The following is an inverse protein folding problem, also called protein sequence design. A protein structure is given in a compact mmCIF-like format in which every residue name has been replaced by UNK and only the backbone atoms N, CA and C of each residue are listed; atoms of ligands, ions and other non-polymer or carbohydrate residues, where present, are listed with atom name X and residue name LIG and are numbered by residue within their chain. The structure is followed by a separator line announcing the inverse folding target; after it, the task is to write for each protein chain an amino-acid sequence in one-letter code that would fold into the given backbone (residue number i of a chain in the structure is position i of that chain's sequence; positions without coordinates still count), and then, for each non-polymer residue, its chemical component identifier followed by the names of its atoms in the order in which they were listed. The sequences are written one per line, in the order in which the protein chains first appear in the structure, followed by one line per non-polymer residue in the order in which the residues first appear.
data_IF_227592432849
#
_entry.id   IF_227592432849
#
_cell.length_a   1.000
_cell.length_b   1.000
_cell.length_c   1.000
_cell.angle_alpha   90.00
_cell.angle_beta   90.00
_cell.angle_gamma   90.00
#
_symmetry.space_group_name_H-M   'P 1'
#
loop_
_entity.id
_entity.type
_entity.pdbx_description
1 polymer ?
#
# COMPACT_ATOMS: atom_id res chain seq x y z
N UNK A 1 29.77 -27.92 -16.30
CA UNK A 1 29.67 -27.60 -18.03
C UNK A 1 29.23 -25.73 -17.56
N UNK A 2 30.74 -25.46 -17.84
CA UNK A 2 31.01 -23.88 -18.05
C UNK A 2 30.36 -22.95 -18.61
N UNK A 3 30.11 -22.06 -18.05
CA UNK A 3 29.48 -20.83 -18.67
C UNK A 3 31.11 -20.12 -19.29
N UNK A 4 30.18 -19.89 -20.77
CA UNK A 4 30.96 -19.18 -21.21
C UNK A 4 31.20 -17.39 -20.88
N UNK A 5 32.74 -17.35 -21.01
CA UNK A 5 32.98 -15.69 -20.42
C UNK A 5 32.63 -15.07 -22.07
N UNK A 6 31.29 -14.34 -21.15
CA UNK A 6 30.61 -13.38 -22.29
C UNK A 6 32.06 -11.57 -22.54
N UNK A 7 32.34 -11.08 -23.86
CA UNK A 7 33.27 -10.32 -24.04
C UNK A 7 32.48 -8.69 -23.39
N UNK A 8 33.52 -8.58 -22.75
CA UNK A 8 33.43 -7.42 -21.96
C UNK A 8 34.09 -6.01 -22.58
N UNK A 9 33.88 -5.22 -23.19
CA UNK A 9 34.70 -3.97 -24.22
C UNK A 9 34.68 -3.24 -22.49
N UNK A 10 35.58 -2.96 -22.11
CA UNK A 10 35.97 -1.76 -21.51
C UNK A 10 36.59 -0.86 -22.11
N UNK A 11 35.47 0.48 -21.51
CA UNK A 11 36.00 1.92 -22.04
C UNK A 11 36.73 2.68 -21.50
N UNK A 12 37.93 3.08 -21.20
CA UNK A 12 38.15 4.09 -19.93
C UNK A 12 37.83 5.69 -20.01
N UNK A 13 37.22 6.21 -19.72
CA UNK A 13 37.54 7.95 -19.86
C UNK A 13 38.35 8.52 -19.31
N UNK A 14 39.27 9.05 -19.30
CA UNK A 14 40.73 10.02 -18.54
C UNK A 14 39.88 10.84 -18.31
N UNK A 15 40.30 11.22 -16.63
CA UNK A 15 39.63 11.89 -15.80
C UNK A 15 40.45 13.28 -15.88
N UNK A 16 40.03 14.67 -16.33
CA UNK A 16 40.15 15.88 -15.56
C UNK A 16 41.20 16.46 -14.66
N UNK A 17 42.63 15.99 -14.24
CA UNK A 17 43.47 16.33 -13.08
C UNK A 17 43.07 16.84 -12.02
N UNK A 18 42.07 16.61 -11.12
CA UNK A 18 42.03 17.27 -9.51
C UNK A 18 41.87 15.98 -9.04
N UNK A 19 42.70 15.91 -7.54
CA UNK A 19 42.62 14.76 -6.47
C UNK A 19 41.29 14.42 -6.43
N UNK A 20 41.05 12.82 -6.56
CA UNK A 20 39.54 12.13 -6.51
C UNK A 20 40.55 11.22 -6.19
N UNK A 21 39.40 10.96 -4.94
CA UNK A 21 39.70 9.73 -4.36
C UNK A 21 39.13 8.29 -4.90
N UNK A 22 39.98 6.96 -4.66
CA UNK A 22 39.85 6.09 -5.34
C UNK A 22 38.57 5.63 -5.46
N UNK A 23 37.45 5.56 -5.34
CA UNK A 23 36.32 5.32 -4.90
C UNK A 23 35.43 6.00 -5.96
N UNK A 24 35.54 7.18 -6.69
CA UNK A 24 34.95 7.85 -7.86
C UNK A 24 34.75 7.31 -9.15
N UNK A 25 35.36 6.13 -9.39
CA UNK A 25 36.19 6.16 -11.03
C UNK A 25 34.79 5.38 -11.30
N UNK A 26 33.98 5.82 -12.55
CA UNK A 26 32.30 5.41 -12.94
C UNK A 26 32.97 4.21 -14.11
N UNK A 27 32.41 3.32 -14.51
CA UNK A 27 32.81 2.00 -15.26
C UNK A 27 31.65 2.22 -16.37
N UNK A 28 32.03 1.80 -17.62
CA UNK A 28 30.48 1.34 -18.42
C UNK A 28 31.04 -0.33 -18.32
N UNK A 29 29.81 -1.52 -18.02
CA UNK A 29 29.83 -2.84 -18.35
C UNK A 29 28.49 -2.89 -19.08
N UNK A 30 29.08 -3.63 -20.21
CA UNK A 30 27.67 -4.00 -20.74
C UNK A 30 27.88 -5.38 -21.11
N UNK A 31 26.70 -6.05 -20.99
CA UNK A 31 26.25 -8.23 -21.16
C UNK A 31 25.15 -8.05 -21.60
N UNK A 32 24.75 -8.92 -21.90
CA UNK A 32 23.72 -9.55 -23.19
C UNK A 32 22.54 -9.30 -21.95
N UNK A 33 22.48 -9.16 -21.00
CA UNK A 33 20.88 -8.24 -20.31
C UNK A 33 21.08 -7.08 -19.67
N UNK A 34 22.03 -6.86 -20.66
CA UNK A 34 21.79 -4.68 -20.53
C UNK A 34 23.45 -4.17 -20.34
N UNK A 35 23.47 -2.90 -19.71
CA UNK A 35 24.07 -2.09 -19.14
C UNK A 35 24.29 -1.39 -18.18
N UNK A 36 25.48 -1.22 -17.97
CA UNK A 36 26.06 -0.74 -16.32
C UNK A 36 26.31 0.58 -16.48
N UNK A 37 26.36 1.44 -15.51
CA UNK A 37 27.10 2.41 -15.68
C UNK A 37 27.06 3.33 -14.25
N UNK A 38 28.40 3.14 -13.61
CA UNK A 38 28.61 3.48 -12.27
C UNK A 38 29.88 2.79 -12.03
N UNK A 39 29.66 2.64 -10.37
CA UNK A 39 31.16 2.02 -9.87
C UNK A 39 31.21 0.80 -9.39
N UNK A 40 32.50 0.42 -9.40
CA UNK A 40 32.49 -1.46 -10.01
C UNK A 40 33.99 -1.70 -8.55
N UNK A 41 33.69 -2.61 -8.14
CA UNK A 41 34.92 -2.66 -6.79
C UNK A 41 35.08 -4.24 -6.92
N UNK A 42 35.81 -4.96 -7.40
CA UNK A 42 36.35 -6.03 -7.13
C UNK A 42 35.53 -7.27 -8.33
N UNK A 43 35.47 -6.43 -9.35
CA UNK A 43 34.86 -6.84 -10.95
C UNK A 43 33.40 -6.91 -10.63
N UNK A 44 32.98 -6.39 -9.23
CA UNK A 44 31.34 -6.58 -8.86
C UNK A 44 30.90 -5.38 -9.16
N UNK A 45 29.46 -4.70 -9.22
CA UNK A 45 28.84 -3.53 -9.42
C UNK A 45 28.71 -3.34 -7.63
N UNK A 46 29.07 -2.29 -7.52
CA UNK A 46 29.09 -1.64 -5.57
C UNK A 46 28.99 -0.01 -5.86
N UNK A 47 28.61 0.38 -4.89
CA UNK A 47 28.10 2.14 -5.02
C UNK A 47 27.22 2.28 -5.88
N UNK A 48 27.22 3.53 -6.28
CA UNK A 48 25.91 4.47 -7.08
C UNK A 48 26.04 3.71 -8.47
N UNK A 49 25.30 3.58 -9.12
CA UNK A 49 25.21 3.15 -10.89
C UNK A 49 23.43 3.41 -10.92
N UNK A 50 23.58 3.07 -12.44
CA UNK A 50 22.80 2.98 -12.96
C UNK A 50 22.61 1.99 -14.18
N UNK A 51 21.60 0.91 -14.20
CA UNK A 51 21.48 -0.64 -14.68
C UNK A 51 20.09 -0.51 -16.14
N UNK A 52 20.80 -0.10 -17.35
CA UNK A 52 19.60 -0.01 -18.32
C UNK A 52 19.41 -1.61 -18.80
N UNK A 53 18.19 -2.26 -18.63
CA UNK A 53 18.19 -3.55 -18.90
C UNK A 53 17.59 -3.35 -21.13
N UNK A 54 18.18 -4.41 -21.55
CA UNK A 54 17.34 -4.60 -22.59
C UNK A 54 16.02 -4.73 -23.04
N UNK A 55 15.14 -5.38 -21.79
CA UNK A 55 13.77 -4.97 -21.93
C UNK A 55 13.02 -3.47 -22.05
N UNK A 56 13.88 -2.60 -21.70
CA UNK A 56 13.92 -1.49 -21.59
C UNK A 56 13.51 -0.74 -19.65
N UNK A 57 13.35 -1.71 -19.22
CA UNK A 57 13.70 -1.21 -17.74
C UNK A 57 14.71 -0.74 -17.40
N UNK A 58 14.99 0.51 -16.17
CA UNK A 58 16.13 0.91 -15.43
C UNK A 58 15.93 1.40 -14.48
N UNK A 59 17.02 0.69 -13.68
CA UNK A 59 17.37 1.09 -12.17
C UNK A 59 18.56 2.26 -12.28
N UNK A 60 17.71 3.32 -11.01
CA UNK A 60 19.29 4.29 -10.90
C UNK A 60 19.29 4.34 -9.12
N UNK A 61 20.78 3.34 -8.81
CA UNK A 61 20.95 3.42 -7.44
C UNK A 61 22.00 2.71 -6.51
N UNK A 62 21.98 2.70 -5.38
CA UNK A 62 22.90 1.65 -4.65
C UNK A 62 23.12 0.30 -4.70
N UNK A 63 24.38 -0.02 -5.42
CA UNK A 63 24.55 -1.60 -5.68
C UNK A 63 25.45 -2.06 -4.17
N UNK A 64 25.48 -3.68 -4.31
CA UNK A 64 26.40 -4.18 -3.19
C UNK A 64 26.40 -5.41 -3.49
N UNK A 65 27.71 -5.85 -4.11
CA UNK A 65 28.15 -7.27 -4.38
C UNK A 65 27.25 -7.62 -5.89
N UNK A 66 27.22 -6.77 -6.99
CA UNK A 66 26.33 -7.09 -7.86
C UNK A 66 24.74 -6.74 -8.12
N UNK A 67 23.91 -6.48 -6.60
CA UNK A 67 22.62 -6.42 -6.40
C UNK A 67 22.33 -5.42 -6.02
N UNK A 68 21.11 -4.94 -6.04
CA UNK A 68 20.56 -3.55 -6.21
C UNK A 68 20.51 -3.98 -4.49
N UNK A 69 21.07 -2.86 -3.15
CA UNK A 69 21.03 -2.47 -2.17
C UNK A 69 21.17 -1.62 -1.64
N UNK A 70 20.15 -0.67 -1.02
CA UNK A 70 19.97 0.31 -0.55
C UNK A 70 19.26 1.41 -0.90
N UNK A 71 19.39 2.79 -0.91
CA UNK A 71 18.28 3.47 -1.96
C UNK A 71 18.70 3.52 -3.60
N UNK A 72 16.86 3.52 -4.34
CA UNK A 72 17.08 3.52 -5.55
C UNK A 72 15.85 3.93 -6.29
N UNK A 73 15.81 4.32 -7.45
CA UNK A 73 14.80 4.09 -8.42
C UNK A 73 14.36 3.16 -9.49
N UNK A 74 13.76 2.75 -9.28
CA UNK A 74 13.16 1.89 -10.58
C UNK A 74 12.58 1.96 -11.47
N UNK A 75 12.45 2.28 -12.54
CA UNK A 75 11.81 2.80 -13.61
C UNK A 75 11.33 1.20 -14.82
N UNK A 76 9.81 0.90 -14.96
CA UNK A 76 9.45 -0.05 -15.73
C UNK A 76 9.38 0.36 -17.27
N UNK A 77 9.61 -0.15 -18.24
CA UNK A 77 9.16 0.09 -19.75
C UNK A 77 7.97 0.34 -19.48
N UNK A 78 6.65 -0.31 -18.67
CA UNK A 78 5.25 -0.04 -19.22
C UNK A 78 4.64 1.08 -18.17
N UNK A 79 5.79 2.53 -17.70
CA UNK A 79 5.66 3.15 -16.99
C UNK A 79 5.14 3.29 -15.68
N UNK A 80 5.36 2.13 -14.81
CA UNK A 80 5.58 2.08 -12.90
C UNK A 80 6.88 2.63 -12.87
N UNK A 81 6.64 2.99 -11.96
CA UNK A 81 7.97 3.61 -10.90
C UNK A 81 8.22 3.08 -9.76
N UNK A 82 9.41 2.80 -9.46
CA UNK A 82 9.22 2.61 -7.35
C UNK A 82 10.41 3.31 -7.40
N UNK A 83 10.34 4.00 -6.17
CA UNK A 83 11.23 4.86 -5.16
C UNK A 83 11.40 4.54 -4.07
N UNK A 84 13.08 4.22 -3.37
CA UNK A 84 12.55 3.46 -2.17
C UNK A 84 13.96 2.59 -1.77
N UNK A 85 13.75 1.91 -0.82
CA UNK A 85 14.97 0.69 -0.06
C UNK A 85 14.84 -0.33 -1.08
N UNK A 86 16.22 -0.69 -1.14
CA UNK A 86 16.48 -2.66 -1.91
C UNK A 86 16.97 -2.97 -1.24
N UNK A 87 16.90 -4.11 -0.96
CA UNK A 87 17.95 -5.34 -0.25
C UNK A 87 18.16 -6.80 -1.13
N UNK A 88 19.15 -7.23 -1.37
CA UNK A 88 19.05 -7.57 -2.50
C UNK A 88 18.23 -8.38 -3.22
N UNK A 89 17.94 -7.09 -4.59
CA UNK A 89 17.15 -7.16 -5.24
C UNK A 89 15.90 -7.07 -5.16
N UNK A 90 15.38 -7.01 -4.23
CA UNK A 90 14.16 -6.70 -3.70
C UNK A 90 13.47 -5.49 -3.15
N UNK A 91 12.48 -4.90 -2.93
CA UNK A 91 11.88 -4.10 -2.68
C UNK A 91 11.94 -4.34 -0.94
N UNK A 92 12.81 -3.73 -0.01
CA UNK A 92 12.49 -3.78 1.13
C UNK A 92 12.48 -2.61 2.35
N UNK A 93 11.97 -2.07 3.10
CA UNK A 93 12.11 -1.05 4.21
C UNK A 93 10.73 -0.09 3.02
N UNK A 94 11.37 1.09 3.39
CA UNK A 94 9.87 1.87 2.78
C UNK A 94 10.74 2.56 1.49
N UNK A 95 9.41 2.41 0.85
CA UNK A 95 9.33 2.66 -0.73
C UNK A 95 7.71 3.37 -1.03
N UNK A 96 8.00 4.39 -2.33
CA UNK A 96 6.81 4.47 -3.00
C UNK A 96 6.82 3.90 -4.34
N UNK A 97 5.60 3.03 -4.85
CA UNK A 97 5.32 2.77 -6.10
C UNK A 97 4.07 3.53 -6.79
N UNK A 98 4.40 3.79 -7.68
CA UNK A 98 3.47 4.67 -9.30
C UNK A 98 2.98 3.93 -10.22
N UNK A 99 1.95 3.19 -9.82
CA UNK A 99 1.41 2.48 -11.14
C UNK A 99 1.22 3.72 -12.10
N UNK A 100 1.28 3.09 -13.62
CA UNK A 100 1.19 3.90 -15.14
C UNK A 100 -0.39 4.54 -14.86
N UNK A 101 -1.48 3.39 -14.39
CA UNK A 101 -3.25 3.96 -13.87
C UNK A 101 -3.01 5.39 -13.57
N UNK A 102 -2.09 5.76 -12.80
CA UNK A 102 -2.25 6.95 -11.26
C UNK A 102 -2.42 6.35 -10.37
N UNK A 103 -2.39 5.87 -9.79
CA UNK A 103 -2.77 5.01 -8.46
C UNK A 103 -1.04 5.14 -7.54
N UNK A 104 -0.81 5.21 -6.85
CA UNK A 104 0.68 5.50 -5.86
C UNK A 104 0.46 4.49 -4.47
N UNK A 105 1.37 4.20 -3.64
CA UNK A 105 1.12 3.56 -2.74
C UNK A 105 2.53 3.81 -1.99
N UNK A 106 2.77 4.11 -0.94
CA UNK A 106 3.75 4.71 0.31
C UNK A 106 3.75 4.25 1.18
N UNK A 107 4.51 3.59 1.36
CA UNK A 107 4.01 2.59 2.91
C UNK A 107 5.88 1.29 3.10
N UNK A 108 5.82 0.45 3.74
CA UNK A 108 6.78 -0.49 3.96
C UNK A 108 6.44 -1.56 3.33
N UNK A 109 7.97 -2.02 2.41
CA UNK A 109 8.04 -3.36 1.87
C UNK A 109 8.67 -4.18 2.54
N UNK A 110 8.30 -5.40 2.31
CA UNK A 110 9.16 -7.09 2.31
C UNK A 110 9.67 -7.91 1.50
N UNK A 111 10.69 -8.16 1.12
CA UNK A 111 10.74 -8.95 0.13
C UNK A 111 9.45 -8.80 -1.24
N UNK A 112 9.15 -7.10 -1.65
CA UNK A 112 8.81 -7.00 -2.66
C UNK A 112 7.25 -6.71 -2.89
N UNK A 113 6.64 -7.44 -1.52
CA UNK A 113 5.39 -7.26 -1.29
C UNK A 113 5.44 -5.91 -0.27
N UNK A 114 3.58 -5.42 -0.42
CA UNK A 114 3.25 -4.63 0.46
C UNK A 114 3.50 -5.11 2.04
N UNK A 115 3.89 -4.37 3.01
CA UNK A 115 4.00 -5.14 4.41
C UNK A 115 4.22 -3.89 5.29
N UNK A 116 3.31 -4.20 6.64
CA UNK A 116 3.44 -3.40 7.99
C UNK A 116 2.87 -1.90 7.50
N UNK A 117 3.28 -0.90 7.88
CA UNK A 117 1.84 0.45 7.55
C UNK A 117 2.45 1.02 6.25
N UNK A 118 1.11 1.29 5.71
CA UNK A 118 1.81 1.77 3.92
C UNK A 118 0.06 3.10 3.39
N UNK A 119 0.12 3.64 2.67
CA UNK A 119 -0.95 4.35 2.03
C UNK A 119 -0.94 4.14 0.96
N UNK A 120 -2.41 3.57 0.23
CA UNK A 120 -2.62 3.82 -1.06
C UNK A 120 -3.74 4.88 -1.59
N UNK A 121 -3.18 5.03 -2.38
CA UNK A 121 -3.79 6.22 -3.02
C UNK A 121 -4.75 5.84 -4.26
N UNK A 122 -5.41 5.77 -4.67
CA UNK A 122 -6.67 5.36 -6.03
C UNK A 122 -6.49 6.50 -6.98
N UNK A 123 -6.45 6.53 -7.95
CA UNK A 123 -6.42 7.37 -9.51
C UNK A 123 -7.82 8.18 -9.08
N UNK A 124 -9.09 7.27 -8.71
CA UNK A 124 -10.27 8.12 -8.37
C UNK A 124 -10.48 9.06 -6.84
N UNK A 125 -9.36 9.31 -6.44
CA UNK A 125 -9.43 10.28 -5.17
C UNK A 125 -9.41 9.36 -4.02
N UNK A 126 -9.94 8.36 -3.75
CA UNK A 126 -9.89 7.40 -2.68
C UNK A 126 -8.53 7.18 -2.12
N UNK A 127 -8.52 6.69 -0.83
CA UNK A 127 -7.54 6.44 -0.34
C UNK A 127 -7.75 5.46 1.17
N UNK A 128 -6.81 4.65 1.21
CA UNK A 128 -6.60 3.67 2.19
C UNK A 128 -5.04 3.85 3.11
N UNK A 129 -5.78 3.95 4.44
CA UNK A 129 -4.74 4.22 5.08
C UNK A 129 -4.47 3.25 6.31
N UNK A 130 -3.39 2.57 6.65
CA UNK A 130 -3.33 1.54 7.37
C UNK A 130 -2.32 0.42 7.49
N UNK A 131 -2.77 -0.73 7.95
CA UNK A 131 -1.92 -2.11 8.16
C UNK A 131 -2.25 -2.89 6.62
N UNK A 132 -1.25 -3.41 6.27
CA UNK A 132 -0.51 -4.13 5.28
C UNK A 132 0.25 -5.75 5.98
N UNK A 133 -0.85 -6.90 4.69
CA UNK A 133 -0.15 -7.69 4.78
C UNK A 133 0.28 -8.85 3.63
N UNK A 134 1.13 -9.46 3.11
CA UNK A 134 1.50 -10.33 1.75
C UNK A 134 0.43 -8.86 0.53
N UNK A 135 0.69 -7.36 0.36
CA UNK A 135 0.04 -7.21 -0.42
C UNK A 135 -1.80 -6.96 -0.21
N UNK A 136 -2.34 -7.35 1.32
CA UNK A 136 -3.75 -6.86 1.30
C UNK A 136 -3.53 -5.99 2.34
N UNK A 137 -4.50 -5.20 2.29
CA UNK A 137 -5.04 -4.46 3.77
C UNK A 137 -5.88 -5.78 4.74
N UNK A 138 -4.86 -5.33 6.17
CA UNK A 138 -4.90 -6.63 7.21
C UNK A 138 -4.70 -5.36 8.37
N UNK A 139 -5.27 -5.65 9.58
CA UNK A 139 -5.25 -4.88 10.64
C UNK A 139 -6.10 -3.88 10.83
N UNK A 140 -5.56 -2.85 11.80
CA UNK A 140 -6.28 -1.35 11.43
C UNK A 140 -5.73 -0.70 10.06
N UNK A 141 -6.92 0.48 9.97
CA UNK A 141 -7.13 0.96 9.29
C UNK A 141 -8.22 2.02 8.11
N UNK A 142 -8.31 2.61 8.01
CA UNK A 142 -9.17 4.10 7.47
C UNK A 142 -9.17 3.82 5.74
N UNK A 143 -10.32 3.92 5.67
CA UNK A 143 -10.33 3.80 3.99
C UNK A 143 -11.83 5.03 3.88
N UNK A 144 -10.86 5.96 3.04
CA UNK A 144 -11.46 7.25 2.59
C UNK A 144 -12.25 7.16 1.04
N UNK A 145 -13.49 7.28 0.91
CA UNK A 145 -14.18 7.31 -0.36
C UNK A 145 -14.52 8.29 -1.01
N UNK A 146 -14.25 8.35 -2.02
CA UNK A 146 -14.65 9.77 -3.06
C UNK A 146 -15.74 10.57 -3.03
N UNK A 147 -16.60 9.84 -2.72
CA UNK A 147 -18.27 10.45 -2.05
C UNK A 147 -18.70 11.10 -0.58
N UNK A 148 -17.05 11.23 0.07
CA UNK A 148 -16.86 11.41 1.36
C UNK A 148 -17.34 10.60 2.63
N UNK A 149 -17.31 9.58 2.28
CA UNK A 149 -17.66 8.05 3.22
C UNK A 149 -16.66 7.71 4.00
N UNK A 150 -16.16 7.71 5.15
CA UNK A 150 -14.84 6.92 5.93
C UNK A 150 -15.34 6.37 5.99
N UNK A 151 -14.25 4.65 6.41
CA UNK A 151 -14.52 3.89 7.40
C UNK A 151 -13.18 3.98 8.09
N UNK A 152 -13.53 3.58 9.40
CA UNK A 152 -12.29 3.35 10.50
C UNK A 152 -12.52 2.17 11.27
N UNK A 153 -11.58 0.80 10.96
CA UNK A 153 -11.97 -0.12 11.77
C UNK A 153 -10.82 -1.01 10.79
N UNK A 154 -10.92 -2.70 11.19
CA UNK A 154 -10.34 -3.50 11.40
C UNK A 154 -10.51 -4.21 9.98
N UNK A 155 -9.18 -4.43 9.32
CA UNK A 155 -9.28 -5.39 7.91
C UNK A 155 -9.12 -6.84 8.03
N UNK A 156 -9.26 -7.85 7.32
CA UNK A 156 -8.45 -8.99 7.13
C UNK A 156 -8.59 -9.80 5.66
N UNK A 157 -7.42 -9.68 5.15
CA UNK A 157 -7.48 -10.24 3.37
C UNK A 157 -8.43 -8.85 2.62
N UNK A 158 -8.36 -8.03 2.65
CA UNK A 158 -8.75 -6.61 2.03
C UNK A 158 -10.45 -6.60 3.01
N UNK A 159 -11.18 -7.11 3.22
CA UNK A 159 -12.32 -7.32 3.90
C UNK A 159 -12.54 -6.75 5.02
N UNK A 160 -13.57 -5.42 5.50
CA UNK A 160 -13.56 -5.30 6.54
C UNK A 160 -14.32 -6.19 7.79
N UNK A 161 -13.44 -6.39 8.73
CA UNK A 161 -13.73 -7.63 9.87
C UNK A 161 -13.68 -7.13 10.90
N UNK A 162 -15.04 -7.67 12.30
CA UNK A 162 -14.38 -7.33 13.34
C UNK A 162 -14.79 -5.54 14.25
N UNK A 163 -14.66 -4.83 14.71
CA UNK A 163 -14.97 -3.48 15.30
C UNK A 163 -14.44 -2.61 14.23
N UNK A 164 -15.64 -1.48 14.53
CA UNK A 164 -15.26 -0.49 13.10
C UNK A 164 -16.48 0.72 13.04
N UNK A 165 -15.88 1.84 12.60
CA UNK A 165 -16.91 3.14 12.46
C UNK A 165 -17.10 3.34 10.54
N UNK A 166 -18.08 3.35 10.72
CA UNK A 166 -18.68 3.88 9.30
C UNK A 166 -19.26 5.29 9.24
N UNK A 167 -18.50 6.01 9.03
CA UNK A 167 -19.14 7.88 8.71
C UNK A 167 -19.60 8.15 7.30
N UNK A 168 -20.51 8.42 6.93
CA UNK A 168 -21.64 8.54 5.73
C UNK A 168 -21.40 10.22 5.48
N UNK A 169 -21.52 10.72 4.59
CA UNK A 169 -21.17 12.41 4.16
C UNK A 169 -22.25 13.04 4.56
N UNK A 170 -23.31 12.13 4.73
CA UNK A 170 -24.81 12.86 5.38
C UNK A 170 -24.76 13.02 6.81
N UNK A 171 -24.16 12.76 7.40
CA UNK A 171 -23.64 13.18 8.97
C UNK A 171 -24.01 11.72 9.71
N UNK A 172 -24.76 11.06 9.03
CA UNK A 172 -25.13 9.92 9.95
C UNK A 172 -23.61 8.49 10.06
N UNK A 173 -23.57 8.13 11.11
CA UNK A 173 -22.48 7.20 11.15
C UNK A 173 -22.98 5.62 11.89
N UNK A 174 -22.65 4.28 11.53
CA UNK A 174 -22.64 3.23 12.15
C UNK A 174 -21.22 2.83 12.74
N UNK A 175 -21.47 2.13 14.07
CA UNK A 175 -20.25 1.94 15.20
C UNK A 175 -20.93 0.57 15.72
N UNK A 176 -20.02 -0.99 15.00
CA UNK A 176 -20.31 -1.82 15.89
C UNK A 176 -19.60 -2.74 14.63
N UNK A 177 -20.13 -4.21 14.84
CA UNK A 177 -19.22 -5.36 14.41
C UNK A 177 -19.41 -5.33 12.76
N UNK A 178 -18.38 -6.29 12.00
CA UNK A 178 -18.37 -6.09 10.49
C UNK A 178 -18.17 -7.58 10.52
N UNK A 179 -18.49 -8.32 9.31
CA UNK A 179 -18.04 -9.01 8.88
C UNK A 179 -18.19 -9.58 7.73
N UNK A 180 -17.20 -10.42 6.84
CA UNK A 180 -17.56 -10.11 5.71
C UNK A 180 -17.89 -8.86 4.61
N UNK A 181 -17.32 -7.75 5.45
CA UNK A 181 -17.48 -6.51 4.98
C UNK A 181 -19.21 -5.47 5.06
N UNK A 182 -19.43 -6.44 5.67
CA UNK A 182 -21.12 -5.96 6.04
C UNK A 182 -21.17 -6.00 7.52
N UNK A 183 -22.00 -5.05 8.59
CA UNK A 183 -23.11 -5.24 9.50
C UNK A 183 -23.08 -5.96 10.15
N UNK A 184 -22.67 -6.67 10.98
CA UNK A 184 -22.94 -8.25 11.83
C UNK A 184 -23.09 -8.01 13.41
N UNK A 185 -23.11 -8.38 13.84
CA UNK A 185 -23.69 -8.24 15.68
C UNK A 185 -24.24 -7.56 16.19
N UNK A 186 -23.63 -6.94 17.19
CA UNK A 186 -24.05 -5.62 17.63
C UNK A 186 -23.40 -4.32 17.43
N UNK A 187 -24.44 -3.12 17.11
CA UNK A 187 -24.18 -1.86 16.53
C UNK A 187 -24.81 -1.22 16.64
N UNK A 188 -24.33 0.58 16.55
CA UNK A 188 -25.14 1.76 16.96
C UNK A 188 -25.37 2.09 15.75
N UNK A 189 -26.27 3.01 15.16
CA UNK A 189 -26.71 4.08 14.39
C UNK A 189 -26.73 4.94 15.18
N UNK A 190 -25.91 6.43 14.21
CA UNK A 190 -26.27 7.41 14.75
C UNK A 190 -26.69 8.29 13.54
N UNK A 191 -27.59 9.28 13.82
CA UNK A 191 -28.22 9.95 12.71
C UNK A 191 -27.92 11.08 13.12
N UNK A 192 -27.73 12.04 11.76
CA UNK A 192 -26.99 13.21 11.72
C UNK A 192 -28.91 14.47 12.40
N UNK A 193 -29.73 13.77 12.62
CA UNK A 193 -30.49 14.23 13.24
C UNK A 193 -30.51 14.21 14.83
N UNK A 194 -29.68 13.47 15.49
CA UNK A 194 -29.40 13.76 17.03
C UNK A 194 -29.40 12.52 17.54
N UNK A 195 -30.81 11.44 16.65
CA UNK A 195 -31.22 10.36 16.99
C UNK A 195 -30.13 9.38 17.09
N UNK A 196 -30.20 8.04 17.64
CA UNK A 196 -29.64 6.81 17.93
C UNK A 196 -30.32 6.01 17.75
N UNK A 197 -30.12 4.46 17.39
CA UNK A 197 -30.78 2.89 17.41
C UNK A 197 -29.06 2.16 17.65
N UNK A 198 -29.52 1.72 18.92
CA UNK A 198 -28.63 0.65 19.28
C UNK A 198 -28.94 -1.06 19.29
N UNK A 199 -29.13 -1.54 18.72
CA UNK A 199 -29.18 -3.15 18.50
C UNK A 199 -28.35 -4.26 18.12
N UNK A 200 -28.92 -4.94 17.24
CA UNK A 200 -28.26 -6.17 16.76
C UNK A 200 -28.36 -6.03 15.06
N UNK A 201 -27.71 -6.61 14.46
CA UNK A 201 -27.70 -6.15 13.15
C UNK A 201 -27.33 -7.83 12.26
N UNK A 202 -27.46 -8.25 10.72
CA UNK A 202 -26.97 -9.34 10.44
C UNK A 202 -27.45 -9.11 8.54
N UNK A 203 -26.11 -9.07 8.04
CA UNK A 203 -25.80 -9.01 6.74
C UNK A 203 -26.03 -7.35 6.10
N UNK A 204 -25.56 -6.31 7.51
CA UNK A 204 -26.33 -4.94 7.01
C UNK A 204 -27.54 -4.50 7.40
N UNK A 205 -28.55 -5.60 7.69
CA UNK A 205 -29.90 -5.00 8.09
C UNK A 205 -30.07 -5.47 9.73
N UNK A 206 -30.78 -4.07 9.87
CA UNK A 206 -31.40 -4.62 11.59
C UNK A 206 -32.41 -5.68 11.41
N UNK A 207 -31.90 -6.62 12.78
CA UNK A 207 -31.99 -7.83 13.07
C UNK A 207 -32.63 -7.90 14.65
N UNK A 208 -33.55 -8.68 15.08
CA UNK A 208 -33.60 -8.85 16.49
C UNK A 208 -34.09 -7.80 17.56
N UNK A 209 -33.76 -7.20 18.71
CA UNK A 209 -34.56 -6.57 19.32
C UNK A 209 -32.98 -5.48 19.67
N UNK A 210 -33.77 -4.47 19.81
CA UNK A 210 -33.06 -2.99 19.55
C UNK A 210 -33.78 -1.77 20.27
N UNK A 211 -32.74 -0.86 20.79
CA UNK A 211 -33.91 0.61 20.65
C UNK A 211 -33.37 1.50 20.37
N UNK A 212 -34.17 2.21 20.22
CA UNK A 212 -34.45 3.63 19.69
C UNK A 212 -34.28 4.60 20.16
N UNK A 213 -33.51 5.80 20.02
CA UNK A 213 -33.33 6.72 21.12
C UNK A 213 -33.46 8.13 20.53
N UNK A 214 -34.71 8.87 20.90
CA UNK A 214 -35.06 10.10 20.04
C UNK A 214 -34.34 11.47 20.57
N UNK A 215 -33.86 12.28 19.84
CA UNK A 215 -33.00 13.53 20.54
C UNK A 215 -33.88 14.35 21.36
N UNK A 216 -35.64 14.25 21.56
CA UNK A 216 -36.00 14.61 22.50
C UNK A 216 -36.02 14.19 23.45
N UNK A 217 -35.11 13.12 23.72
CA UNK A 217 -34.79 12.16 25.07
C UNK A 217 -36.18 11.20 25.31
N UNK A 218 -37.08 10.76 24.11
CA UNK A 218 -37.54 9.20 23.95
C UNK A 218 -36.87 8.47 23.63
N UNK A 219 -37.09 7.00 23.98
CA UNK A 219 -36.57 5.97 23.72
C UNK A 219 -38.08 5.00 23.67
N UNK A 220 -37.40 3.83 22.61
CA UNK A 220 -38.53 3.13 22.32
C UNK A 220 -37.90 2.00 21.98
N UNK A 221 -38.54 -0.11 22.72
CA UNK A 221 -37.52 -0.87 22.10
C UNK A 221 -38.51 -1.30 20.91
N UNK A 222 -37.93 -1.59 20.48
CA UNK A 222 -37.96 -1.75 18.88
C UNK A 222 -37.46 -3.91 18.61
N UNK A 223 -38.15 -4.40 17.66
CA UNK A 223 -38.12 -6.16 17.20
C UNK A 223 -37.73 -6.20 15.89
N UNK A 224 -36.97 -6.18 14.55
CA UNK A 224 -36.70 -5.87 13.44
C UNK A 224 -36.37 -7.25 12.80
N UNK A 225 -36.89 -8.13 11.93
CA UNK A 225 -36.23 -9.31 11.18
C UNK A 225 -36.15 -8.44 9.86
N UNK A 226 -35.02 -8.38 9.19
CA UNK A 226 -34.55 -8.12 7.87
C UNK A 226 -34.74 -6.46 7.74
N UNK A 227 -34.56 -5.57 8.65
CA UNK A 227 -35.20 -4.46 8.25
C UNK A 227 -36.86 -4.02 8.76
N UNK A 228 -37.30 -5.10 8.93
CA UNK A 228 -38.81 -4.72 8.56
C UNK A 228 -39.32 -4.89 10.34
N UNK A 229 -39.98 -3.77 11.02
CA UNK A 229 -39.96 -3.73 12.16
C UNK A 229 -41.34 -4.54 12.25
N UNK A 230 -41.27 -5.74 13.39
CA UNK A 230 -41.95 -6.21 13.82
C UNK A 230 -43.33 -6.15 15.16
N UNK A 231 -42.24 -4.97 16.21
CA UNK A 231 -43.17 -4.95 16.67
C UNK A 231 -42.31 -4.20 17.50
N UNK A 232 -42.98 -2.57 18.62
CA UNK A 232 -42.43 -1.48 19.45
C UNK A 232 -43.15 -1.47 20.97
N UNK A 233 -42.37 -0.98 21.03
CA UNK A 233 -42.99 -0.80 23.20
C UNK A 233 -42.27 0.18 23.22
#
# INVERSE_FOLDING_TARGET
MGCADSYTKEFETKPKKGKKSPEEEIKVRTTEFGKYVGQIKDKKKEGKGTFYWTNGDRYEGEFKDDKRDGKGKYFYKNGNRYEGNFKNDQFNGFGIFYWNNGDRYEGEYKNDVMEGKGIYYYLNGEKYDGEWKNDMREGKGAFYWNNGNKYVGRYKNDIREGKGILYYKNGNRYEGEFKNGLYEGNGTIYFSNGDRFEGKFKEDKLHGKGTFYYSDGKKEVRVYSEDELISSK
#
